data_IF_034130044475
#
_entry.id   IF_034130044475
#
_cell.length_a   1.000
_cell.length_b   1.000
_cell.length_c   1.000
_cell.angle_alpha   90.00
_cell.angle_beta   90.00
_cell.angle_gamma   90.00
#
_symmetry.space_group_name_H-M   'P 1'
#
loop_
_entity.id
_entity.type
_entity.pdbx_description
1 polymer ?
#
# COMPACT_ATOMS: atom_id res chain seq x y z
N UNK A 1 8.12 6.66 20.86
CA UNK A 1 7.61 6.42 19.74
C UNK A 1 8.61 5.11 19.36
N UNK A 2 7.97 3.78 20.90
CA UNK A 2 8.60 2.58 20.66
C UNK A 2 7.97 1.58 19.01
N UNK A 3 9.15 1.43 19.00
CA UNK A 3 9.25 0.28 17.09
C UNK A 3 7.76 -0.73 18.21
N UNK A 4 6.73 -0.98 17.11
CA UNK A 4 6.01 -2.24 16.68
C UNK A 4 6.18 -2.96 16.90
N UNK A 5 6.53 -3.69 18.05
CA UNK A 5 6.92 -5.25 18.63
C UNK A 5 6.99 -6.58 17.02
N UNK A 6 7.84 -6.77 16.87
CA UNK A 6 7.55 -7.35 15.57
C UNK A 6 6.74 -8.88 15.85
N UNK A 7 5.24 -8.82 15.40
CA UNK A 7 4.74 -9.83 15.23
C UNK A 7 5.17 -11.13 14.51
N UNK A 8 5.88 -11.58 15.33
CA UNK A 8 7.12 -13.09 14.41
C UNK A 8 6.21 -14.35 14.48
N UNK A 9 4.79 -14.22 14.68
CA UNK A 9 4.26 -15.51 14.86
C UNK A 9 3.43 -15.97 13.78
N UNK A 10 3.98 -17.04 13.62
CA UNK A 10 3.27 -17.97 12.17
C UNK A 10 1.85 -18.47 13.11
N UNK A 11 0.79 -17.51 12.51
CA UNK A 11 -0.44 -17.91 12.37
C UNK A 11 -1.04 -18.79 11.67
N UNK A 12 -2.02 -19.61 12.47
CA UNK A 12 -3.18 -20.61 11.53
C UNK A 12 -3.51 -20.41 10.10
N UNK A 13 -3.92 -19.52 10.59
CA UNK A 13 -4.46 -18.43 8.86
C UNK A 13 -3.11 -18.20 7.22
N UNK A 14 -2.32 -17.82 8.54
CA UNK A 14 -1.43 -18.08 7.10
C UNK A 14 -0.89 -19.40 6.43
N UNK A 15 -1.23 -20.14 6.75
CA UNK A 15 -1.10 -21.92 5.90
C UNK A 15 -2.15 -21.44 5.16
N UNK A 16 -3.32 -21.21 5.72
CA UNK A 16 -4.69 -21.37 4.77
C UNK A 16 -4.52 -20.08 3.90
N UNK A 17 -3.43 -19.39 3.20
CA UNK A 17 -3.11 -18.72 2.29
C UNK A 17 -2.29 -18.87 1.47
N UNK A 18 -2.94 -18.39 0.22
CA UNK A 18 -1.89 -18.89 -0.95
C UNK A 18 -0.78 -17.34 -1.16
N UNK A 19 0.28 -18.03 -1.80
CA UNK A 19 0.90 -16.62 -2.27
C UNK A 19 0.54 -16.11 -3.14
N UNK A 20 -0.02 -17.08 -4.08
CA UNK A 20 -0.95 -16.05 -5.27
C UNK A 20 -2.17 -14.85 -4.74
N UNK A 21 -2.63 -14.96 -3.20
CA UNK A 21 -3.78 -14.25 -2.83
C UNK A 21 -3.00 -12.68 -2.21
N UNK A 22 -1.60 -13.12 -1.67
CA UNK A 22 -0.97 -12.11 -0.91
C UNK A 22 -0.01 -11.04 -2.25
N UNK A 23 0.02 -11.90 -3.90
CA UNK A 23 0.59 -10.95 -4.55
C UNK A 23 -0.58 -10.53 -5.38
N UNK A 24 -2.01 -10.88 -5.38
CA UNK A 24 -2.96 -10.39 -5.34
C UNK A 24 -3.18 -9.17 -4.52
N UNK A 25 -2.85 -9.25 -3.11
CA UNK A 25 -2.96 -7.46 -2.42
C UNK A 25 -1.79 -6.76 -2.71
N UNK A 26 -0.89 -7.33 -2.94
CA UNK A 26 0.15 -6.50 -3.02
C UNK A 26 -0.15 -5.61 -4.61
N UNK A 27 -0.48 -6.14 -5.52
CA UNK A 27 -1.02 -5.34 -6.56
C UNK A 27 -2.29 -4.83 -6.70
N UNK A 28 -2.81 -4.71 -5.45
CA UNK A 28 -3.87 -4.12 -5.34
C UNK A 28 -3.54 -2.53 -4.61
N UNK A 29 -2.38 -3.13 -3.46
CA UNK A 29 -1.28 -1.51 -2.88
C UNK A 29 -0.76 -1.12 -3.86
N UNK A 30 0.16 -1.36 -4.79
CA UNK A 30 0.63 -0.60 -5.87
C UNK A 30 -0.59 -0.56 -6.54
N UNK A 31 -1.10 -0.82 -7.20
CA UNK A 31 -1.83 0.15 -8.04
C UNK A 31 -2.44 1.25 -6.98
N UNK A 32 -2.82 1.57 -6.21
CA UNK A 32 -3.79 2.27 -5.10
C UNK A 32 -2.70 3.34 -5.27
N UNK A 33 -1.29 3.49 -5.42
CA UNK A 33 -0.28 4.14 -4.94
C UNK A 33 0.40 4.85 -6.64
N UNK A 34 -0.36 3.86 -7.75
CA UNK A 34 -0.24 4.79 -9.06
C UNK A 34 -1.81 4.56 -10.01
N UNK A 35 -2.59 5.54 -9.32
CA UNK A 35 -3.97 6.03 -10.02
C UNK A 35 -4.21 6.46 -11.03
N UNK A 36 -2.99 7.54 -11.37
CA UNK A 36 -3.45 8.57 -11.80
C UNK A 36 -2.43 8.65 -12.87
N UNK A 37 -0.81 7.97 -12.92
CA UNK A 37 0.27 8.33 -14.22
C UNK A 37 0.05 6.90 -14.15
N UNK A 38 0.67 7.71 -15.81
CA UNK A 38 0.58 6.45 -17.15
C UNK A 38 2.10 5.89 -16.32
N UNK A 39 1.89 4.22 -16.81
CA UNK A 39 2.72 3.29 -16.65
C UNK A 39 3.97 3.96 -17.40
N UNK A 40 4.12 4.26 -18.38
CA UNK A 40 4.72 5.13 -19.09
C UNK A 40 5.66 6.44 -19.00
N UNK A 41 5.35 6.84 -17.26
CA UNK A 41 5.84 8.10 -16.92
C UNK A 41 6.55 8.00 -15.53
N UNK A 42 6.06 6.52 -15.04
CA UNK A 42 6.56 5.74 -14.31
C UNK A 42 7.48 5.15 -14.57
N UNK A 43 8.90 5.54 -14.80
CA UNK A 43 10.13 4.43 -15.07
C UNK A 43 10.66 3.42 -14.23
N UNK A 44 10.56 1.99 -15.05
CA UNK A 44 10.67 0.60 -14.52
C UNK A 44 11.05 0.67 -12.87
N UNK A 45 12.19 1.69 -12.64
CA UNK A 45 12.82 1.69 -11.80
C UNK A 45 12.04 1.83 -10.06
N UNK A 46 11.11 2.96 -10.99
CA UNK A 46 9.87 2.93 -9.50
C UNK A 46 9.01 2.39 -9.12
N UNK A 47 8.50 1.75 -10.22
CA UNK A 47 7.42 0.57 -10.27
C UNK A 47 8.29 -0.38 -9.34
N UNK A 48 9.45 -0.93 -9.60
CA UNK A 48 9.94 -1.61 -8.98
C UNK A 48 10.21 -1.67 -7.36
N UNK A 49 10.70 -0.12 -7.19
CA UNK A 49 10.35 0.34 -5.81
C UNK A 49 9.04 -0.03 -5.06
N UNK A 50 8.31 0.39 -5.94
CA UNK A 50 6.58 0.41 -5.35
C UNK A 50 6.06 -0.88 -5.01
N UNK A 51 7.16 -1.73 -5.70
CA UNK A 51 6.43 -3.21 -5.45
C UNK A 51 7.15 -3.97 -4.45
N UNK A 52 8.23 -3.49 -4.49
CA UNK A 52 9.21 -4.16 -3.03
C UNK A 52 8.60 -3.24 -1.72
N UNK A 53 8.57 -1.84 -1.96
CA UNK A 53 7.64 -1.63 -0.69
C UNK A 53 6.38 -1.98 -0.18
N UNK A 54 5.59 -2.44 -1.42
CA UNK A 54 3.93 -3.11 -1.33
C UNK A 54 4.46 -4.62 -0.35
N UNK A 55 5.46 -5.34 -1.27
CA UNK A 55 5.72 -6.53 -0.61
C UNK A 55 6.50 -6.17 1.17
N UNK A 56 6.89 -5.50 1.44
CA UNK A 56 7.33 -5.20 2.51
C UNK A 56 5.86 -5.01 3.58
N UNK A 57 5.65 -3.88 3.12
CA UNK A 57 4.45 -3.61 3.94
C UNK A 57 2.98 -4.70 3.89
N UNK A 58 2.95 -5.60 3.11
CA UNK A 58 1.99 -6.49 2.96
C UNK A 58 2.60 -7.78 3.66
N UNK A 59 3.54 -8.13 3.93
CA UNK A 59 4.37 -8.91 4.68
C UNK A 59 4.34 -8.59 6.48
N UNK A 60 4.74 -7.32 6.81
CA UNK A 60 4.43 -6.30 7.72
C UNK A 60 2.79 -7.06 8.13
N UNK A 61 1.59 -6.45 7.50
CA UNK A 61 0.15 -6.42 7.92
C UNK A 61 0.13 -7.86 8.05
N UNK A 62 0.65 -8.99 7.56
CA UNK A 62 0.00 -10.32 7.10
C UNK A 62 1.08 -11.05 8.35
N UNK A 63 2.13 -10.84 8.81
CA UNK A 63 2.57 -10.82 10.26
C UNK A 63 2.03 -10.45 11.46
N UNK A 64 1.70 -9.17 11.44
CA UNK A 64 0.69 -8.43 12.61
C UNK A 64 -0.73 -9.16 12.65
N UNK A 65 -1.22 -8.99 11.78
CA UNK A 65 -2.51 -9.04 11.73
C UNK A 65 -2.83 -10.78 12.51
N UNK A 66 -4.11 -10.60 13.45
CA UNK A 66 -4.67 -11.97 14.12
C UNK A 66 -5.18 -12.97 13.11
N UNK A 67 -6.06 -12.25 12.11
CA UNK A 67 -6.99 -13.08 11.73
C UNK A 67 -7.03 -12.39 10.02
N UNK A 68 -7.52 -13.51 9.69
CA UNK A 68 -7.68 -12.90 7.79
C UNK A 68 -8.15 -11.52 7.55
N UNK A 69 -9.15 -11.36 8.55
CA UNK A 69 -10.62 -10.28 8.31
C UNK A 69 -9.81 -8.88 8.53
N UNK A 70 -8.59 -9.00 9.60
CA UNK A 70 -7.98 -8.00 9.74
C UNK A 70 -6.83 -7.47 9.06
N UNK A 71 -6.28 -8.33 8.63
CA UNK A 71 -5.19 -8.37 7.79
C UNK A 71 -6.19 -7.86 6.33
N UNK A 72 -7.23 -8.12 5.89
CA UNK A 72 -8.28 -7.41 4.81
C UNK A 72 -8.34 -6.22 5.06
N UNK A 73 -8.56 -5.95 6.46
CA UNK A 73 -8.87 -4.13 6.99
C UNK A 73 -7.65 -3.34 7.16
N UNK A 74 -6.63 -3.75 7.33
CA UNK A 74 -5.35 -2.88 7.30
C UNK A 74 -4.45 -2.70 6.06
N UNK A 75 -5.03 -4.24 4.90
CA UNK A 75 -4.59 -3.77 3.69
C UNK A 75 -5.34 -2.34 3.13
N UNK A 76 -7.00 -2.99 2.98
CA UNK A 76 -7.95 -1.64 2.48
C UNK A 76 -7.95 -0.49 2.95
N UNK A 77 -7.51 -0.04 4.34
CA UNK A 77 -6.73 1.15 5.07
C UNK A 77 -6.10 1.67 4.82
N UNK A 78 -4.66 0.78 4.23
CA UNK A 78 -3.55 1.41 3.92
C UNK A 78 -3.48 2.13 2.06
N UNK A 79 -4.48 1.29 1.49
CA UNK A 79 -4.94 1.50 0.16
C UNK A 79 -5.91 3.27 0.23
N UNK A 80 -6.45 3.07 1.08
CA UNK A 80 -7.79 3.94 1.31
C UNK A 80 -6.82 5.45 1.62
N UNK A 81 -5.71 5.31 2.45
CA UNK A 81 -4.82 6.22 2.76
C UNK A 81 -3.83 6.34 1.82
N UNK A 82 -3.82 5.75 1.03
CA UNK A 82 -2.65 6.10 -0.08
C UNK A 82 -3.80 6.94 -1.18
N UNK A 83 -4.71 6.83 -1.75
CA UNK A 83 -5.81 7.28 -2.15
C UNK A 83 -6.17 9.02 -1.88
N UNK A 84 -6.38 9.25 -0.46
CA UNK A 84 -6.62 10.21 0.33
C UNK A 84 -5.16 11.31 0.11
N UNK A 85 -4.06 10.39 0.35
CA UNK A 85 -3.01 11.28 0.47
C UNK A 85 -2.46 11.88 -1.19
N UNK A 86 -2.92 10.99 -1.96
CA UNK A 86 -2.48 11.27 -3.14
C UNK A 86 -4.00 12.47 -3.87
N UNK A 87 -4.84 12.18 -3.27
CA UNK A 87 -6.33 13.12 -3.96
C UNK A 87 -5.82 14.59 -3.26
N UNK A 88 -5.26 14.58 -1.86
CA UNK A 88 -4.98 15.62 -0.96
C UNK A 88 -4.01 16.42 -2.10
N UNK A 89 -2.62 16.17 -2.12
CA UNK A 89 -1.88 16.83 -3.39
C UNK A 89 -2.27 17.23 -4.37
N UNK A 90 -3.24 16.64 -4.86
CA UNK A 90 -3.98 17.07 -6.22
C UNK A 90 -5.10 18.64 -5.78
N UNK A 91 -5.65 18.52 -4.99
CA UNK A 91 -6.19 20.08 -4.66
C UNK A 91 -4.92 21.87 -3.99
N UNK A 92 -3.53 20.78 -3.73
CA UNK A 92 -2.71 21.87 -3.50
C UNK A 92 -2.23 22.81 -4.71
N UNK A 93 -1.59 21.84 -5.90
CA UNK A 93 -1.21 22.25 -7.04
C UNK A 93 -2.20 22.99 -7.86
N UNK A 94 -3.71 22.86 -7.15
CA UNK A 94 -4.37 23.93 -8.60
C UNK A 94 -4.64 24.81 -7.71
N UNK A 95 -4.24 25.27 -6.55
CA UNK A 95 -4.32 26.52 -5.55
C UNK A 95 -2.69 27.58 -5.72
N UNK A 96 -1.62 26.65 -6.27
CA UNK A 96 -0.29 27.37 -6.44
C UNK A 96 -0.85 28.14 -7.98
N UNK A 97 -1.16 27.73 -9.04
CA UNK A 97 -1.77 28.49 -9.91
C UNK A 97 -2.61 29.77 -10.22
N UNK A 98 -3.69 30.06 -9.35
CA UNK A 98 -4.20 31.03 -9.41
C UNK A 98 -3.84 32.29 -7.76
N UNK A 99 -2.83 32.10 -7.40
CA UNK A 99 -2.07 33.24 -6.71
C UNK A 99 -0.90 34.38 -7.15
N UNK A 100 -0.71 33.86 -8.93
CA UNK A 100 -0.13 34.49 -9.91
C UNK A 100 -0.75 35.68 -10.30
N UNK A 101 -1.44 36.39 -10.35
CA UNK A 101 -2.05 37.31 -11.10
C UNK A 101 -2.53 38.22 -10.24
#
# INVERSE_FOLDING_TARGET
MDPPEKCKVEKLWHTQYSNDLRHHMLSKLVRAMIPFVDPSEFGEEKVQCLIKYGRKTEKEFFECADDTEEYYHLVAEKIHKIFLNLGGKRKERLKARVSGA
#
